data_IF_822613802310
#
_entry.id   IF_822613802310
#
_cell.length_a   1.000
_cell.length_b   1.000
_cell.length_c   1.000
_cell.angle_alpha   90.00
_cell.angle_beta   90.00
_cell.angle_gamma   90.00
#
_symmetry.space_group_name_H-M   'P 1'
#
loop_
_entity.id
_entity.type
_entity.pdbx_description
1 polymer ?
#
# COMPACT_ATOMS: atom_id res chain seq x y z
N UNK A 1 13.21 -15.51 -4.56
CA UNK A 1 12.86 -14.59 -4.44
C UNK A 1 12.88 -14.36 -3.24
N UNK A 2 13.86 -13.43 -2.63
CA UNK A 2 13.61 -13.17 -1.41
C UNK A 2 12.32 -12.49 -0.31
N UNK A 3 11.89 -12.17 0.52
CA UNK A 3 10.81 -11.18 0.95
C UNK A 3 11.08 -9.69 0.38
N UNK A 4 12.23 -9.00 0.47
CA UNK A 4 12.40 -7.91 0.28
C UNK A 4 12.81 -8.05 -1.76
N UNK A 5 12.77 -8.84 -2.06
CA UNK A 5 12.92 -8.89 -3.56
C UNK A 5 11.93 -8.68 -4.12
N UNK A 6 10.62 -9.55 -3.48
CA UNK A 6 9.26 -9.67 -3.84
C UNK A 6 8.66 -8.09 -4.00
N UNK A 7 8.53 -7.84 -2.76
CA UNK A 7 8.25 -6.04 -2.16
C UNK A 7 8.36 -4.93 -3.42
N UNK A 8 9.95 -5.39 -3.66
CA UNK A 8 10.65 -4.08 -4.71
C UNK A 8 10.39 -4.35 -5.69
N UNK A 9 9.96 -5.69 -6.34
CA UNK A 9 8.99 -5.98 -7.53
C UNK A 9 8.22 -5.50 -7.58
N UNK A 10 6.82 -5.59 -6.52
CA UNK A 10 6.05 -5.13 -6.37
C UNK A 10 6.10 -3.58 -6.67
N UNK A 11 7.03 -2.79 -5.75
CA UNK A 11 6.91 -1.33 -5.96
C UNK A 11 7.24 -0.82 -7.16
N UNK A 12 8.29 -1.72 -7.72
CA UNK A 12 8.64 -0.74 -8.92
C UNK A 12 7.52 -1.35 -10.12
N UNK A 13 6.83 -1.82 -10.19
CA UNK A 13 5.86 -2.12 -11.39
C UNK A 13 4.36 -1.55 -10.71
N UNK A 14 4.12 -1.26 -9.83
CA UNK A 14 3.08 -0.34 -9.17
C UNK A 14 3.62 1.61 -9.38
N UNK A 15 4.93 1.39 -9.36
CA UNK A 15 5.48 2.76 -9.91
C UNK A 15 5.44 3.23 -11.59
N UNK A 16 5.38 2.16 -11.84
CA UNK A 16 5.59 2.09 -13.54
C UNK A 16 4.03 2.35 -14.28
N UNK A 17 3.04 1.75 -13.52
CA UNK A 17 1.68 1.94 -14.13
C UNK A 17 1.26 0.35 -14.35
N UNK A 18 2.38 -0.40 -14.29
CA UNK A 18 1.71 -2.45 -14.89
C UNK A 18 1.36 -2.72 -13.66
N UNK A 19 -0.31 -2.57 -13.59
CA UNK A 19 -1.03 -3.44 -13.03
C UNK A 19 -0.70 -4.56 -12.69
N UNK A 20 -1.28 -5.21 -13.96
CA UNK A 20 -0.77 -6.78 -14.16
C UNK A 20 0.39 -7.20 -13.12
N UNK A 21 2.12 -6.93 -13.57
CA UNK A 21 2.95 -7.29 -12.64
C UNK A 21 3.09 -7.00 -11.89
N UNK A 22 2.16 -5.78 -11.19
CA UNK A 22 2.22 -5.67 -9.54
C UNK A 22 1.59 -6.52 -8.83
N UNK A 23 0.38 -6.79 -9.06
CA UNK A 23 -0.52 -8.00 -8.43
C UNK A 23 -0.15 -9.57 -8.95
N UNK A 24 0.73 -9.76 -10.01
CA UNK A 24 1.42 -11.20 -10.00
C UNK A 24 2.37 -11.39 -9.08
N UNK A 25 2.28 -10.82 -8.39
CA UNK A 25 3.33 -10.73 -7.11
C UNK A 25 2.79 -11.22 -5.46
N UNK A 26 1.47 -11.11 -5.50
CA UNK A 26 0.56 -11.45 -4.68
C UNK A 26 0.02 -12.38 -5.23
N UNK A 27 -1.00 -13.11 -3.56
CA UNK A 27 -1.27 -14.16 -3.71
C UNK A 27 -2.69 -13.97 -4.14
N UNK A 28 -3.63 -14.52 -4.86
CA UNK A 28 -4.90 -14.48 -5.23
C UNK A 28 -5.83 -14.19 -3.99
N UNK A 29 -5.41 -14.64 -2.14
CA UNK A 29 -6.11 -14.58 -1.40
C UNK A 29 -5.95 -13.46 -0.78
N UNK A 30 -4.62 -12.47 -1.11
CA UNK A 30 -3.92 -11.55 -0.42
C UNK A 30 -5.39 -10.83 0.26
N UNK A 31 -4.65 -10.07 1.72
CA UNK A 31 -5.59 -9.23 2.18
C UNK A 31 -5.09 -7.87 2.37
N UNK A 32 -5.93 -6.47 2.18
CA UNK A 32 -5.19 -5.12 2.20
C UNK A 32 -5.71 -4.54 3.49
N UNK A 33 -5.26 -4.50 4.03
CA UNK A 33 -5.46 -3.94 5.62
C UNK A 33 -5.64 -2.09 5.62
N UNK A 34 -6.60 -1.50 5.20
CA UNK A 34 -6.59 -0.16 5.09
C UNK A 34 -6.64 0.29 6.28
N UNK A 35 -6.09 1.00 7.00
CA UNK A 35 -6.48 1.77 8.38
C UNK A 35 -6.87 2.87 8.30
N UNK A 36 -7.62 3.77 9.25
CA UNK A 36 -8.56 4.73 10.02
C UNK A 36 -10.01 4.26 9.90
N UNK A 37 -10.57 5.51 9.45
CA UNK A 37 -12.37 5.64 9.72
C UNK A 37 -12.56 6.47 8.87
N UNK A 38 -12.88 5.65 7.18
CA UNK A 38 -12.90 6.99 6.20
C UNK A 38 -13.38 5.99 5.25
N UNK A 39 -13.95 6.50 4.11
CA UNK A 39 -14.59 5.99 2.97
C UNK A 39 -14.29 4.44 2.44
N UNK A 40 -12.69 4.56 2.38
CA UNK A 40 -11.92 3.08 1.98
C UNK A 40 -10.88 2.04 2.92
N UNK A 41 -11.52 2.68 4.79
CA UNK A 41 -11.46 2.36 5.08
C UNK A 41 -11.40 0.66 5.42
N UNK A 42 -10.44 -0.19 6.54
CA UNK A 42 -11.20 -1.36 6.17
C UNK A 42 -10.07 -2.35 5.37
N UNK A 43 -10.38 -3.93 5.77
CA UNK A 43 -9.79 -5.08 4.76
C UNK A 43 -10.63 -4.90 3.54
N UNK A 44 -9.53 -5.38 2.79
CA UNK A 44 -9.94 -5.52 1.79
C UNK A 44 -9.55 -6.96 1.23
N UNK A 45 -10.01 -8.12 0.76
CA UNK A 45 -10.17 -9.20 0.86
C UNK A 45 -9.97 -10.05 -1.02
N UNK A 46 -8.42 -10.28 -1.35
CA UNK A 46 -8.95 -10.99 -2.45
C UNK A 46 -7.97 -9.54 -3.54
N UNK A 47 -8.13 -10.30 -4.81
CA UNK A 47 -7.01 -9.13 -5.48
C UNK A 47 -8.11 -8.27 -6.08
N UNK A 48 -9.47 -8.70 -6.17
CA UNK A 48 -10.99 -8.07 -7.16
C UNK A 48 -10.52 -6.86 -6.19
N UNK A 49 -11.04 -7.14 -5.02
CA UNK A 49 -11.25 -5.98 -3.89
C UNK A 49 -9.90 -4.85 -3.85
N UNK A 50 -9.01 -5.18 -3.58
CA UNK A 50 -7.95 -4.94 -3.84
C UNK A 50 -7.73 -4.12 -4.87
N UNK A 51 -7.60 -4.48 -6.15
CA UNK A 51 -7.59 -4.01 -7.60
C UNK A 51 -8.19 -2.51 -7.26
N UNK A 52 -9.81 -2.81 -7.12
CA UNK A 52 -10.77 -2.11 -7.07
C UNK A 52 -10.28 -0.59 -5.80
N UNK A 53 -10.00 -1.27 -5.35
CA UNK A 53 -9.84 0.31 -4.03
C UNK A 53 -8.54 1.07 -4.18
N UNK A 54 -7.22 0.40 -5.14
CA UNK A 54 -5.83 1.01 -5.62
C UNK A 54 -6.49 1.92 -7.20
N UNK A 55 -7.33 1.48 -7.59
CA UNK A 55 -7.65 2.11 -8.77
C UNK A 55 -8.48 3.16 -8.39
N UNK A 56 -9.39 3.49 -7.49
CA UNK A 56 -10.22 4.76 -7.23
C UNK A 56 -9.07 5.37 -6.15
N UNK A 57 -7.87 4.98 -5.40
CA UNK A 57 -7.41 5.94 -4.57
C UNK A 57 -5.74 6.71 -5.24
N UNK A 58 -5.17 5.42 -5.95
CA UNK A 58 -4.23 5.84 -6.18
C UNK A 58 -3.83 7.33 -7.12
N UNK A 59 -4.36 7.80 -8.06
CA UNK A 59 -4.76 8.98 -8.87
C UNK A 59 -4.66 10.18 -7.89
N UNK A 60 -4.83 9.93 -6.94
CA UNK A 60 -4.66 11.16 -5.83
C UNK A 60 -3.55 11.16 -5.20
N UNK A 61 -2.88 10.30 -5.02
CA UNK A 61 -1.51 10.32 -4.26
C UNK A 61 -0.20 10.00 -5.44
N UNK A 62 0.77 10.76 -4.47
CA UNK A 62 2.22 10.77 -4.71
C UNK A 62 2.70 10.00 -3.79
N UNK A 63 3.48 8.95 -4.07
CA UNK A 63 4.36 7.71 -2.89
C UNK A 63 5.66 7.72 -3.00
N UNK A 64 6.84 8.00 -2.45
CA UNK A 64 7.77 8.15 -2.49
C UNK A 64 8.52 7.52 -1.55
N UNK A 65 9.54 6.42 -1.73
CA UNK A 65 10.43 5.62 -0.38
C UNK A 65 11.20 6.67 0.43
N UNK A 66 11.51 6.40 1.22
CA UNK A 66 12.20 7.20 2.55
C UNK A 66 13.10 6.43 2.78
N UNK A 67 13.23 5.31 2.82
CA UNK A 67 14.20 4.64 3.26
C UNK A 67 14.33 3.22 2.99
N UNK A 68 15.70 1.94 3.18
CA UNK A 68 15.56 0.76 2.95
C UNK A 68 14.52 0.03 3.26
N UNK A 69 14.20 -0.96 2.52
CA UNK A 69 13.13 -2.19 2.83
C UNK A 69 14.10 -2.74 3.52
N UNK A 70 13.32 -3.08 5.17
CA UNK A 70 13.89 -4.01 5.87
C UNK A 70 13.06 -5.25 6.05
N UNK A 71 13.73 -6.14 6.06
CA UNK A 71 12.79 -7.33 6.65
C UNK A 71 12.82 -8.26 8.02
N UNK A 72 11.91 -9.04 8.43
CA UNK A 72 12.23 -9.61 9.91
C UNK A 72 11.26 -10.89 9.36
N UNK A 73 12.26 -11.67 8.82
CA UNK A 73 11.46 -13.30 8.91
C UNK A 73 10.72 -12.96 7.26
N UNK A 74 9.16 -13.14 7.32
CA UNK A 74 8.04 -13.35 6.22
C UNK A 74 7.37 -11.84 6.12
N UNK A 75 8.25 -10.54 7.12
CA UNK A 75 7.87 -9.52 7.13
C UNK A 75 8.59 -9.07 6.26
N UNK A 76 8.42 -7.46 5.52
CA UNK A 76 8.86 -6.30 5.13
C UNK A 76 8.78 -5.15 5.57
N UNK A 77 9.01 -4.05 6.01
CA UNK A 77 8.71 -2.52 6.09
C UNK A 77 9.43 -1.43 5.38
N UNK A 78 8.27 -1.00 4.88
CA UNK A 78 8.90 0.01 3.42
C UNK A 78 8.40 1.42 4.26
N UNK A 79 9.89 1.97 4.42
CA UNK A 79 9.09 3.28 5.00
C UNK A 79 8.81 4.35 3.68
N UNK A 80 7.90 5.15 3.66
CA UNK A 80 7.17 5.90 2.35
C UNK A 80 6.79 7.29 3.09
N UNK A 81 6.69 8.09 2.07
CA UNK A 81 5.90 9.60 2.10
C UNK A 81 5.16 9.96 0.75
N UNK A 82 3.97 10.28 1.95
CA UNK A 82 2.62 10.28 0.44
C UNK A 82 2.20 12.07 0.44
N UNK A 83 1.94 11.81 -0.41
CA UNK A 83 1.18 13.23 -1.05
C UNK A 83 0.02 13.43 -1.48
N UNK A 84 -1.11 14.23 -1.24
CA UNK A 84 -1.65 14.26 -2.47
C UNK A 84 -2.48 15.52 -2.23
N UNK A 85 -3.79 15.29 -3.14
CA UNK A 85 -4.77 16.48 -3.11
C UNK A 85 -6.03 16.07 -3.78
N UNK A 86 -7.10 16.19 -2.98
CA UNK A 86 -8.36 15.65 -3.73
C UNK A 86 -9.39 17.38 -3.53
N UNK A 87 -9.65 18.16 -4.45
CA UNK A 87 -10.24 19.27 -3.62
C UNK A 87 -9.51 20.30 -3.66
N UNK A 88 -9.79 20.79 -2.62
CA UNK A 88 -9.37 21.37 -1.71
C UNK A 88 -8.75 20.73 -0.20
N UNK A 89 -8.91 19.66 -0.31
CA UNK A 89 -8.25 18.78 0.71
C UNK A 89 -6.71 18.21 0.08
N UNK A 90 -6.06 18.21 1.61
CA UNK A 90 -4.25 17.34 0.58
C UNK A 90 -3.59 16.63 2.30
N UNK A 91 -3.25 15.70 1.56
CA UNK A 91 -2.45 15.36 2.66
C UNK A 91 -1.38 15.52 2.55
N UNK A 92 0.27 15.30 3.74
CA UNK A 92 1.31 15.08 3.07
C UNK A 92 2.31 14.62 4.76
N UNK A 93 2.85 13.46 4.16
CA UNK A 93 3.12 12.51 5.90
C UNK A 93 3.80 11.57 5.63
N UNK A 94 4.55 11.07 6.57
CA UNK A 94 5.44 9.85 6.60
C UNK A 94 4.21 8.89 6.92
N UNK A 95 4.72 7.75 6.06
CA UNK A 95 4.14 6.30 6.42
C UNK A 95 5.03 5.13 6.29
N UNK A 96 4.58 4.11 6.64
CA UNK A 96 4.94 2.39 6.88
C UNK A 96 3.96 1.77 6.31
N UNK A 97 4.44 1.25 5.04
CA UNK A 97 3.60 -0.24 4.76
C UNK A 97 4.56 -1.38 5.22
N UNK A 98 3.60 -2.39 5.33
CA UNK A 98 4.24 -3.75 5.85
C UNK A 98 3.92 -4.52 5.48
N UNK A 99 4.41 -5.71 4.91
CA UNK A 99 4.01 -6.24 4.12
C UNK A 99 4.71 -7.95 4.84
N UNK A 100 3.39 -9.18 4.21
CA UNK A 100 4.20 -10.62 4.23
C UNK A 100 3.84 -11.01 3.53
N UNK A 101 5.20 -11.57 3.35
CA UNK A 101 5.41 -12.87 2.14
C UNK A 101 5.70 -14.00 2.17
N UNK A 102 4.78 -14.76 1.65
CA UNK A 102 4.88 -16.56 2.13
C UNK A 102 4.98 -16.91 0.62
N UNK A 103 5.93 -17.94 0.83
CA UNK A 103 5.73 -18.40 -0.67
C UNK A 103 6.19 -17.88 -1.96
N UNK A 104 7.10 -16.55 -2.09
CA UNK A 104 7.14 -15.48 -2.75
C UNK A 104 6.11 -14.68 -3.18
N UNK A 105 5.43 -14.58 -2.28
CA UNK A 105 3.97 -14.15 -2.53
C UNK A 105 3.45 -13.23 -1.61
N UNK A 106 3.02 -11.68 -1.94
CA UNK A 106 2.57 -10.92 -1.11
C UNK A 106 1.19 -11.75 -0.55
N UNK A 107 0.72 -11.86 0.94
CA UNK A 107 -0.11 -12.60 1.35
C UNK A 107 -0.63 -11.25 2.65
N UNK A 108 -0.34 -10.43 2.80
CA UNK A 108 -0.79 -9.42 3.70
C UNK A 108 -0.17 -8.44 3.50
N UNK A 109 -1.24 -7.02 3.35
CA UNK A 109 0.13 -5.74 3.53
C UNK A 109 -1.28 -5.13 4.58
N UNK A 110 -0.49 -4.02 5.56
CA UNK A 110 -0.59 -3.66 6.29
C UNK A 110 -0.01 -1.94 6.42
N UNK A 111 -0.84 -0.77 6.37
CA UNK A 111 -0.49 0.45 6.46
C UNK A 111 -0.76 1.16 7.70
N UNK A 112 0.65 2.31 8.04
CA UNK A 112 0.38 2.47 9.04
C UNK A 112 0.90 4.50 8.50
N UNK A 113 0.00 5.06 9.19
CA UNK A 113 0.04 7.00 8.55
C UNK A 113 0.63 7.91 9.89
N UNK A 114 1.26 8.61 10.23
CA UNK A 114 1.81 9.37 10.78
C UNK A 114 0.91 9.89 11.56
N UNK A 115 -0.62 10.24 10.99
CA UNK A 115 -1.48 11.16 11.56
C UNK A 115 -2.22 10.28 10.63
N UNK A 116 -3.03 9.60 11.54
CA UNK A 116 -4.30 8.69 10.59
C UNK A 116 -5.64 9.95 10.89
N UNK A 117 -5.65 10.72 11.53
CA UNK A 117 -6.63 11.19 11.54
C UNK A 117 -6.75 12.73 10.62
N UNK A 118 -5.44 12.94 10.49
CA UNK A 118 -5.37 13.66 9.07
C UNK A 118 -5.37 13.15 7.67
N UNK A 119 -4.84 11.67 7.44
CA UNK A 119 -5.53 10.77 6.64
C UNK A 119 -7.55 10.37 6.19
N UNK A 120 -7.90 10.68 7.73
CA UNK A 120 -9.09 9.91 7.20
C UNK A 120 -9.72 11.48 7.18
N UNK A 121 -9.48 12.50 7.55
CA UNK A 121 -10.30 13.60 6.61
C UNK A 121 -9.88 13.90 5.24
N UNK A 122 -8.90 13.85 4.59
CA UNK A 122 -7.99 13.76 3.33
C UNK A 122 -9.02 12.63 2.43
N UNK A 123 -9.37 11.44 3.12
CA UNK A 123 -10.37 10.61 1.95
C UNK A 123 -11.78 10.59 2.40
N UNK A 124 -12.36 11.45 3.64
CA UNK A 124 -13.46 11.42 3.22
C UNK A 124 -14.05 10.53 4.02
N UNK A 125 -15.98 10.86 4.01
CA UNK A 125 -16.46 9.34 4.26
C UNK A 125 -17.61 9.17 2.78
#
# INVERSE_FOLDING_TARGET
MTAIEVVTAYSIALSQGDIPTAFSHFSPDAKWHQPGNHQFAGTKKGLDAIGKMLGTTQGSLVINPTGALMSNGNLVSFPVHFSGKIGERTVDMNGVDLFEVVDGKIVQVWLFSEDQAAEDEFWGR
#
